data_IF_714306251411
#
_entry.id   IF_714306251411
#
_cell.length_a   1.000
_cell.length_b   1.000
_cell.length_c   1.000
_cell.angle_alpha   90.00
_cell.angle_beta   90.00
_cell.angle_gamma   90.00
#
_symmetry.space_group_name_H-M   'P 1'
#
loop_
_entity.id
_entity.type
_entity.pdbx_description
1 polymer ?
#
# COMPACT_ATOMS: atom_id res chain seq x y z
N UNK A 1 -22.49 14.93 -7.36
CA UNK A 1 -21.21 13.76 -7.06
C UNK A 1 -20.05 14.14 -7.48
N UNK A 2 -18.74 13.77 -7.04
CA UNK A 2 -17.91 13.17 -7.78
C UNK A 2 -17.41 12.54 -7.13
N UNK A 3 -16.93 11.67 -8.61
CA UNK A 3 -16.51 9.61 -8.58
C UNK A 3 -15.37 9.54 -9.07
N UNK A 4 -14.33 9.05 -8.16
CA UNK A 4 -13.24 8.41 -8.96
C UNK A 4 -13.23 6.80 -8.89
N UNK A 5 -12.63 6.55 -9.87
CA UNK A 5 -12.37 4.94 -9.74
C UNK A 5 -10.93 4.45 -9.77
N UNK A 6 -10.07 3.76 -8.23
CA UNK A 6 -9.10 3.87 -8.18
C UNK A 6 -8.49 2.16 -8.20
N UNK A 7 -7.65 1.90 -8.68
CA UNK A 7 -6.79 0.82 -8.74
C UNK A 7 -5.31 1.17 -8.36
N UNK A 8 -4.50 0.68 -7.36
CA UNK A 8 -3.12 1.06 -6.84
C UNK A 8 -3.80 1.56 -5.45
N UNK A 9 -3.13 2.51 -5.12
CA UNK A 9 -3.15 3.64 -3.61
C UNK A 9 -3.02 4.69 -3.74
N UNK A 10 -3.85 5.37 -3.38
CA UNK A 10 -4.20 7.20 -3.38
C UNK A 10 -4.36 8.16 -2.01
N UNK A 11 -3.77 9.21 -1.77
CA UNK A 11 -3.92 9.56 -0.77
C UNK A 11 -5.07 10.97 -1.20
N UNK A 12 -6.52 10.50 -0.77
CA UNK A 12 -6.92 11.51 -1.07
C UNK A 12 -6.67 12.96 0.40
N UNK A 13 -6.97 14.33 -0.47
CA UNK A 13 -7.37 15.44 0.63
C UNK A 13 -8.64 16.50 -0.31
N UNK A 14 -9.61 15.90 0.46
CA UNK A 14 -10.88 16.70 -0.30
C UNK A 14 -11.38 17.47 0.89
N UNK A 15 -11.70 19.27 0.03
CA UNK A 15 -12.25 20.10 0.37
C UNK A 15 -13.83 20.06 1.24
N UNK A 16 -14.01 20.49 2.05
CA UNK A 16 -15.22 20.16 2.57
C UNK A 16 -16.37 20.54 1.95
N UNK A 17 -17.50 19.98 1.28
CA UNK A 17 -18.70 20.40 0.52
C UNK A 17 -19.62 19.68 1.29
N UNK A 18 -20.93 20.38 1.87
CA UNK A 18 -21.76 19.11 2.78
C UNK A 18 -22.79 18.62 2.01
N UNK A 19 -22.98 18.97 0.66
CA UNK A 19 -23.96 18.76 -0.28
C UNK A 19 -23.53 18.27 -1.22
N UNK A 20 -22.27 17.83 -1.45
CA UNK A 20 -21.65 16.93 -2.43
C UNK A 20 -20.76 16.05 -1.94
N UNK A 21 -21.17 14.70 -2.06
CA UNK A 21 -19.95 13.75 -1.52
C UNK A 21 -18.79 13.66 -2.42
N UNK A 22 -17.87 13.39 -1.94
CA UNK A 22 -16.58 12.87 -2.89
C UNK A 22 -16.96 11.69 -3.58
N UNK A 23 -16.95 10.67 -3.91
CA UNK A 23 -16.81 8.76 -3.79
C UNK A 23 -15.45 8.68 -4.45
N UNK A 24 -14.87 7.54 -3.76
CA UNK A 24 -14.04 6.54 -3.99
C UNK A 24 -14.68 4.80 -4.40
N UNK A 25 -14.49 4.28 -5.81
CA UNK A 25 -14.85 3.41 -5.82
C UNK A 25 -13.65 2.56 -6.36
N UNK A 26 -13.50 1.29 -5.92
CA UNK A 26 -12.72 0.18 -6.46
C UNK A 26 -13.09 -1.12 -6.79
N UNK A 27 -12.52 -1.33 -7.92
CA UNK A 27 -12.89 -2.75 -8.52
C UNK A 27 -13.69 -3.41 -8.03
N UNK A 28 -13.54 -4.00 -6.92
CA UNK A 28 -13.89 -5.27 -5.86
C UNK A 28 -15.61 -4.44 -5.53
N UNK A 29 -15.89 -3.55 -6.10
CA UNK A 29 -17.27 -3.06 -5.37
C UNK A 29 -16.94 -2.45 -3.94
N UNK A 30 -15.86 -2.34 -3.50
CA UNK A 30 -15.92 -1.52 -2.40
C UNK A 30 -15.99 0.19 -2.61
N UNK A 31 -16.75 0.77 -2.36
CA UNK A 31 -17.11 2.04 -1.95
C UNK A 31 -16.69 3.05 -1.05
N UNK A 32 -15.75 4.16 -0.88
CA UNK A 32 -15.98 5.08 0.30
C UNK A 32 -16.63 6.26 -0.01
N UNK A 33 -16.84 6.85 0.73
CA UNK A 33 -17.24 8.23 0.35
C UNK A 33 -16.92 9.72 1.82
N UNK A 34 -17.21 10.45 1.39
CA UNK A 34 -16.57 11.74 2.31
C UNK A 34 -17.24 12.95 1.82
N UNK A 35 -17.00 13.70 2.81
CA UNK A 35 -17.77 15.00 3.03
C UNK A 35 -16.71 16.08 3.43
N UNK A 36 -15.21 16.40 3.63
CA UNK A 36 -14.16 16.74 3.50
C UNK A 36 -13.69 16.14 4.49
N UNK A 37 -11.88 15.41 4.21
CA UNK A 37 -11.85 14.94 4.41
C UNK A 37 -10.39 14.46 3.88
N UNK A 38 -9.30 14.18 4.59
CA UNK A 38 -8.13 13.95 4.34
C UNK A 38 -7.53 12.11 4.77
N UNK A 39 -7.56 11.39 3.72
CA UNK A 39 -7.57 9.87 3.79
C UNK A 39 -6.93 9.44 2.83
N UNK A 40 -5.99 7.69 3.00
CA UNK A 40 -5.93 7.39 2.06
C UNK A 40 -6.50 5.92 1.79
N UNK A 41 -6.55 5.54 0.65
CA UNK A 41 -7.23 3.91 0.28
C UNK A 41 -6.46 3.33 -0.66
N UNK A 42 -6.00 2.03 -0.41
CA UNK A 42 -5.06 1.08 -0.78
C UNK A 42 -5.87 -0.14 -1.44
N UNK A 43 -6.18 -0.37 -2.49
CA UNK A 43 -6.63 -0.94 -3.58
C UNK A 43 -6.13 -1.64 -4.64
N UNK A 44 -5.04 -2.53 -4.45
CA UNK A 44 -4.30 -2.78 -5.44
C UNK A 44 -4.74 -4.45 -6.00
N UNK A 45 -4.83 -4.45 -7.47
CA UNK A 45 -5.85 -5.81 -7.51
C UNK A 45 -4.65 -7.02 -7.34
N UNK A 46 -3.42 -7.20 -7.18
CA UNK A 46 -3.26 -8.37 -6.84
C UNK A 46 -2.62 -8.22 -5.16
N UNK A 47 -3.39 -7.03 -4.40
CA UNK A 47 -3.71 -7.41 -2.86
C UNK A 47 -5.08 -8.64 -2.83
N UNK A 48 -4.77 -8.93 -1.46
CA UNK A 48 -6.22 -9.79 -1.22
C UNK A 48 -7.12 -8.81 -0.24
N UNK A 49 -6.19 -7.74 0.15
CA UNK A 49 -7.22 -6.47 1.13
C UNK A 49 -7.37 -5.03 0.20
N UNK A 50 -8.17 -4.89 0.85
CA UNK A 50 -8.50 -2.99 -0.20
C UNK A 50 -8.71 -2.44 2.00
N UNK A 51 -7.30 -1.56 1.43
CA UNK A 51 -7.53 -0.71 3.19
C UNK A 51 -7.70 0.72 2.86
N UNK A 52 -8.52 1.29 4.09
CA UNK A 52 -8.85 2.21 4.00
C UNK A 52 -8.21 2.84 5.52
N UNK A 53 -7.73 4.02 5.51
CA UNK A 53 -6.79 4.74 6.68
C UNK A 53 -7.14 6.44 6.90
N UNK A 54 -7.83 6.75 8.04
CA UNK A 54 -8.61 8.00 8.14
C UNK A 54 -7.45 9.09 8.98
N UNK A 55 -7.10 9.81 8.55
CA UNK A 55 -6.28 11.12 8.79
C UNK A 55 -7.06 12.03 9.94
N UNK A 56 -7.77 12.63 8.73
CA UNK A 56 -8.71 13.92 9.18
C UNK A 56 -10.23 14.10 8.65
N UNK A 57 -11.33 14.12 9.77
CA UNK A 57 -12.34 14.15 9.05
C UNK A 57 -13.53 13.07 9.51
N UNK A 58 -13.97 12.32 8.71
CA UNK A 58 -14.89 11.17 9.13
C UNK A 58 -15.01 10.75 7.34
N UNK A 59 -14.44 9.38 7.31
CA UNK A 59 -14.70 8.54 6.26
C UNK A 59 -15.66 7.66 6.23
N UNK A 60 -16.67 7.48 5.67
CA UNK A 60 -17.70 6.08 5.21
C UNK A 60 -17.42 5.34 4.80
N UNK A 61 -17.02 3.54 4.61
CA UNK A 61 -16.80 3.16 3.73
C UNK A 61 -18.05 1.98 3.91
N UNK A 62 -18.25 1.80 2.43
CA UNK A 62 -19.53 0.42 2.07
C UNK A 62 -18.94 -0.51 1.08
N UNK A 63 -18.63 -1.82 2.26
CA UNK A 63 -18.50 -2.79 1.64
C UNK A 63 -19.39 -3.46 1.09
N UNK A 64 -19.07 -4.30 -0.11
CA UNK A 64 -19.88 -5.22 -1.25
C UNK A 64 -21.06 -5.59 -0.39
N UNK A 65 -22.66 -5.56 -0.35
CA UNK A 65 -23.15 -6.32 0.40
C UNK A 65 -23.70 -6.33 2.12
N UNK A 66 -23.10 -5.16 2.76
CA UNK A 66 -22.97 -4.95 3.93
C UNK A 66 -23.50 -3.28 4.16
N UNK A 67 -23.64 -3.41 5.59
CA UNK A 67 -24.13 -1.86 6.25
C UNK A 67 -22.65 -1.02 5.70
N UNK A 68 -22.39 0.02 5.58
CA UNK A 68 -21.66 0.96 6.06
C UNK A 68 -20.93 1.58 7.23
N UNK A 69 -19.88 1.28 7.44
CA UNK A 69 -19.08 1.49 8.28
C UNK A 69 -17.88 2.66 8.74
N UNK A 70 -18.18 3.58 9.62
CA UNK A 70 -17.71 4.90 9.57
C UNK A 70 -16.42 4.86 10.47
N UNK A 71 -15.33 5.42 10.03
CA UNK A 71 -14.05 5.50 10.35
C UNK A 71 -13.95 7.16 11.35
N UNK A 72 -13.10 7.04 12.48
CA UNK A 72 -12.61 8.43 13.08
C UNK A 72 -11.32 8.70 12.48
N UNK A 73 -10.76 9.42 12.70
CA UNK A 73 -9.00 9.64 12.91
C UNK A 73 -8.53 8.83 13.56
N UNK A 74 -7.54 8.33 13.01
CA UNK A 74 -6.54 7.03 13.87
C UNK A 74 -7.42 5.45 13.46
N UNK A 75 -7.89 5.97 12.87
CA UNK A 75 -8.75 4.31 12.30
C UNK A 75 -8.58 3.66 10.58
N UNK A 76 -7.90 2.83 10.85
CA UNK A 76 -7.95 1.84 9.18
C UNK A 76 -9.37 1.17 9.21
N UNK A 77 -9.55 0.30 8.20
CA UNK A 77 -10.56 -0.48 7.74
C UNK A 77 -9.74 -1.25 6.58
N UNK A 78 -9.68 -2.62 7.20
CA UNK A 78 -9.17 -3.51 6.39
C UNK A 78 -9.96 -4.47 5.93
N UNK A 79 -10.01 -4.72 4.49
CA UNK A 79 -12.00 -5.43 3.66
C UNK A 79 -10.86 -6.91 3.45
N UNK A 80 -10.84 -7.60 3.40
CA UNK A 80 -10.48 -8.83 2.74
C UNK A 80 -11.52 -9.31 1.16
N UNK A 81 -10.61 -9.08 0.15
CA UNK A 81 -11.79 -9.36 -0.91
C UNK A 81 -12.30 -11.31 -0.97
N UNK A 82 -11.44 -11.95 -0.25
CA UNK A 82 -11.47 -13.28 -0.88
C UNK A 82 -12.95 -14.07 0.26
N UNK A 83 -12.40 -13.46 1.67
CA UNK A 83 -13.37 -13.94 2.82
C UNK A 83 -14.65 -12.94 2.81
N UNK A 84 -14.53 -11.54 2.50
CA UNK A 84 -15.37 -10.74 2.95
C UNK A 84 -15.36 -9.97 4.03
N UNK A 85 -15.01 -10.00 4.81
CA UNK A 85 -14.54 -9.83 6.45
C UNK A 85 -13.84 -8.58 6.36
N UNK A 86 -14.47 -7.82 6.99
CA UNK A 86 -14.11 -6.28 7.49
C UNK A 86 -13.03 -6.65 9.07
N UNK A 87 -12.38 -5.62 9.10
CA UNK A 87 -12.16 -5.37 10.40
C UNK A 87 -11.28 -3.99 10.40
N UNK A 88 -11.79 -3.40 11.70
CA UNK A 88 -11.66 -1.98 11.80
C UNK A 88 -10.55 -1.57 13.08
N UNK A 89 -9.01 -1.37 12.85
CA UNK A 89 -8.45 -0.96 14.14
C UNK A 89 -7.98 0.27 14.17
N UNK A 90 -7.12 -0.06 15.38
CA UNK A 90 -6.07 1.92 15.19
C UNK A 90 -4.95 1.99 14.48
N UNK A 91 -4.43 2.39 13.66
CA UNK A 91 -3.17 2.36 14.05
C UNK A 91 -2.59 3.57 13.62
N UNK A 92 -1.25 3.54 13.43
CA UNK A 92 -0.50 4.79 13.36
C UNK A 92 -0.15 5.32 11.95
N UNK A 93 -1.31 5.82 11.89
CA UNK A 93 -1.60 7.61 10.41
C UNK A 93 -0.53 7.35 9.46
N UNK A 94 0.42 7.79 10.44
CA UNK A 94 1.49 8.72 9.84
C UNK A 94 2.69 7.84 9.05
N UNK A 95 2.60 6.34 9.11
CA UNK A 95 3.61 5.03 8.98
C UNK A 95 2.72 4.93 7.77
N UNK A 96 1.50 4.87 7.62
CA UNK A 96 0.74 4.59 6.67
C UNK A 96 0.69 5.98 5.36
N UNK A 97 0.91 6.89 5.86
CA UNK A 97 0.53 7.90 4.76
C UNK A 97 1.68 8.59 4.33
N UNK A 98 2.68 8.53 4.58
CA UNK A 98 4.38 9.04 5.11
C UNK A 98 4.64 8.80 3.23
N UNK A 99 4.13 7.80 2.76
CA UNK A 99 4.81 7.83 1.47
C UNK A 99 4.69 8.91 0.27
N UNK A 100 3.09 9.51 0.52
CA UNK A 100 2.88 10.85 -0.05
C UNK A 100 3.92 11.90 0.03
N UNK A 101 4.89 11.86 0.92
CA UNK A 101 5.75 12.64 1.50
C UNK A 101 7.27 12.33 1.29
N UNK A 102 7.65 11.35 0.36
CA UNK A 102 7.84 10.53 0.06
C UNK A 102 9.24 9.55 1.09
N UNK A 103 8.69 9.05 2.20
CA UNK A 103 9.28 8.48 2.78
C UNK A 103 8.37 7.41 3.28
N UNK A 104 8.91 5.82 3.38
CA UNK A 104 8.93 4.58 3.62
C UNK A 104 9.08 4.24 5.37
N UNK A 105 7.93 4.33 5.67
CA UNK A 105 8.05 4.48 7.31
C UNK A 105 7.62 2.72 7.52
N UNK A 106 8.49 2.02 8.23
CA UNK A 106 7.91 0.07 8.57
C UNK A 106 8.33 0.12 10.18
N UNK A 107 7.64 -0.43 10.52
CA UNK A 107 7.12 -0.81 12.14
C UNK A 107 6.48 -1.97 12.60
N UNK A 108 7.35 -2.69 12.64
CA UNK A 108 6.25 -4.18 12.94
C UNK A 108 6.42 -5.12 11.78
N UNK A 109 7.33 -4.62 10.68
CA UNK A 109 6.59 -4.96 9.08
C UNK A 109 7.39 -6.13 8.78
N UNK A 110 6.60 -6.98 8.46
CA UNK A 110 7.69 -7.97 8.13
C UNK A 110 8.43 -7.82 6.38
N UNK A 111 9.15 -9.27 6.21
CA UNK A 111 9.66 -8.72 4.60
C UNK A 111 9.38 -9.00 3.66
N UNK A 112 8.58 -9.86 3.85
CA UNK A 112 7.47 -9.48 2.05
C UNK A 112 6.73 -8.09 2.60
N UNK A 113 5.96 -7.56 3.31
CA UNK A 113 5.53 -6.38 3.53
C UNK A 113 6.48 -5.31 2.75
N UNK A 114 7.83 -5.53 3.10
CA UNK A 114 8.86 -4.60 3.00
C UNK A 114 9.03 -4.76 1.47
N UNK A 115 9.09 -5.63 1.04
CA UNK A 115 9.57 -5.76 -0.44
C UNK A 115 8.35 -5.43 -1.33
N UNK A 116 7.26 -6.18 -1.18
CA UNK A 116 6.12 -5.42 -1.71
C UNK A 116 6.01 -3.94 -1.11
N UNK A 117 6.20 -3.53 -0.40
CA UNK A 117 6.12 -1.95 -0.82
C UNK A 117 6.66 -1.01 -1.30
N UNK A 118 8.60 -1.35 -1.54
CA UNK A 118 10.04 -1.04 -2.13
C UNK A 118 9.23 -1.69 -3.81
N UNK A 119 8.80 -2.43 -3.84
CA UNK A 119 8.27 -2.50 -5.30
C UNK A 119 7.34 -1.65 -6.02
N UNK A 120 6.32 -1.36 -5.24
CA UNK A 120 5.45 -0.30 -5.53
C UNK A 120 6.41 0.93 -5.44
N UNK A 121 6.74 1.34 -4.48
CA UNK A 121 7.25 2.60 -4.29
C UNK A 121 8.96 2.98 -5.27
N UNK A 122 9.18 2.36 -5.85
CA UNK A 122 10.13 2.28 -6.56
C UNK A 122 9.63 1.89 -8.61
N UNK A 123 8.55 1.17 -8.47
CA UNK A 123 7.72 0.81 -9.92
C UNK A 123 8.85 -0.22 -10.10
N UNK A 124 9.20 -1.40 -9.52
CA UNK A 124 9.71 -2.25 -10.20
C UNK A 124 8.96 -3.62 -9.78
N UNK A 125 9.87 -4.54 -10.55
CA UNK A 125 9.26 -6.18 -10.39
C UNK A 125 10.32 -6.61 -9.71
N UNK A 126 9.73 -7.41 -7.76
CA UNK A 126 10.62 -8.19 -7.16
C UNK A 126 10.15 -9.29 -6.65
N UNK A 127 10.92 -10.23 -7.40
CA UNK A 127 10.46 -11.84 -7.19
C UNK A 127 11.50 -12.01 -5.42
N UNK A 128 10.51 -12.44 -4.67
CA UNK A 128 10.90 -12.57 -3.11
C UNK A 128 11.27 -14.48 -3.22
N UNK A 129 11.83 -15.12 -2.70
CA UNK A 129 12.16 -15.98 -2.50
C UNK A 129 12.25 -16.38 -0.82
N UNK A 130 11.55 -16.77 -0.41
CA UNK A 130 12.24 -17.38 1.64
C UNK A 130 12.38 -18.97 1.71
N UNK A 131 13.73 -19.10 1.47
CA UNK A 131 14.16 -20.45 1.31
C UNK A 131 13.69 -21.44 2.59
N UNK A 132 13.81 -20.37 3.64
CA UNK A 132 13.55 -21.33 5.02
C UNK A 132 12.53 -20.83 6.12
N UNK A 133 11.65 -20.14 4.88
CA UNK A 133 10.62 -20.32 6.29
C UNK A 133 10.63 -19.18 7.56
N UNK A 134 12.09 -18.19 7.59
CA UNK A 134 11.82 -17.55 8.13
C UNK A 134 11.04 -15.85 8.54
N UNK A 135 10.82 -15.65 9.75
CA UNK A 135 9.97 -14.31 9.77
C UNK A 135 10.81 -13.19 10.38
N UNK A 136 11.31 -12.28 9.28
CA UNK A 136 11.80 -11.33 10.07
C UNK A 136 10.80 -10.28 10.62
N UNK A 137 11.12 -8.97 11.74
CA UNK A 137 10.35 -8.02 11.63
C UNK A 137 11.02 -6.81 11.58
N UNK A 138 11.10 -5.60 11.10
CA UNK A 138 11.79 -4.69 10.69
C UNK A 138 11.07 -3.46 11.67
N UNK A 139 11.81 -2.66 11.96
CA UNK A 139 11.36 -0.93 12.10
C UNK A 139 13.09 -0.30 11.53
N UNK A 140 12.47 0.94 10.31
CA UNK A 140 12.76 1.34 9.46
C UNK A 140 12.47 2.51 8.95
N UNK A 141 12.87 3.41 8.75
CA UNK A 141 12.61 5.07 8.37
C UNK A 141 13.66 5.38 6.68
N UNK A 142 13.31 4.82 5.74
CA UNK A 142 13.86 5.36 4.26
C UNK A 142 13.53 6.86 3.93
N UNK A 143 14.12 7.67 3.33
CA UNK A 143 13.69 9.07 3.01
C UNK A 143 14.07 9.24 1.34
N UNK A 144 15.73 9.37 1.25
CA UNK A 144 16.43 9.60 0.24
C UNK A 144 17.29 8.35 -0.58
N UNK A 145 17.12 7.56 0.17
CA UNK A 145 17.94 5.83 0.04
C UNK A 145 17.09 5.43 -1.18
N UNK A 146 18.48 4.80 -2.03
CA UNK A 146 17.55 4.16 -3.28
C UNK A 146 17.56 3.01 -2.92
N UNK A 147 17.03 2.35 -4.03
CA UNK A 147 16.34 0.57 -4.03
C UNK A 147 17.85 0.06 -3.74
N UNK A 148 18.95 -0.17 -4.14
CA UNK A 148 19.89 -0.73 -3.77
C UNK A 148 20.40 -0.58 -2.30
N UNK A 149 20.46 0.49 -1.94
CA UNK A 149 20.82 0.52 -1.15
C UNK A 149 19.97 0.24 0.11
N UNK A 150 18.88 0.03 0.21
CA UNK A 150 17.82 -0.22 0.84
C UNK A 150 18.40 -1.83 1.14
N UNK A 151 18.08 -2.41 -0.53
CA UNK A 151 18.36 -3.96 -0.41
C UNK A 151 19.33 -4.34 0.11
N UNK A 152 20.92 -3.45 0.25
CA UNK A 152 21.74 -3.86 0.74
C UNK A 152 21.60 -3.61 2.33
N UNK A 153 20.84 -2.77 2.73
CA UNK A 153 20.94 -3.11 4.40
C UNK A 153 20.06 -4.02 4.83
N UNK A 154 19.41 -4.43 4.17
CA UNK A 154 18.67 -6.01 4.51
C UNK A 154 18.98 -6.92 4.53
N UNK A 155 19.83 -7.03 3.51
CA UNK A 155 20.78 -7.81 3.17
C UNK A 155 21.41 -7.60 4.51
N UNK A 156 22.36 -6.68 4.93
CA UNK A 156 23.05 -6.89 6.24
C UNK A 156 22.52 -7.29 7.46
N UNK A 157 21.25 -7.50 7.58
CA UNK A 157 20.37 -7.74 8.72
C UNK A 157 19.92 -8.33 8.62
N UNK A 158 19.56 -9.37 7.49
CA UNK A 158 19.27 -11.05 7.04
C UNK A 158 20.10 -11.60 6.20
N UNK A 159 20.50 -12.58 6.08
CA UNK A 159 21.11 -13.64 5.27
C UNK A 159 20.29 -13.35 3.97
N UNK A 160 20.64 -12.50 3.42
CA UNK A 160 19.48 -11.99 1.81
C UNK A 160 20.66 -12.14 0.94
N UNK A 161 20.60 -11.95 -0.40
CA UNK A 161 21.11 -12.32 -1.06
C UNK A 161 19.97 -11.81 -2.44
N UNK A 162 20.65 -10.20 -3.55
CA UNK A 162 19.66 -9.94 -4.51
C UNK A 162 21.09 -9.42 -5.30
N UNK A 163 19.85 -9.35 -6.52
CA UNK A 163 20.56 -9.23 -7.95
C UNK A 163 19.36 -8.53 -9.07
N UNK A 164 20.22 -7.84 -9.65
CA UNK A 164 19.36 -7.01 -10.70
C UNK A 164 19.25 -7.57 -11.94
N UNK A 165 17.82 -7.99 -12.27
CA UNK A 165 17.94 -8.54 -14.17
C UNK A 165 18.14 -6.94 -15.18
N UNK A 166 18.80 -7.25 -16.08
CA UNK A 166 18.77 -6.07 -17.12
C UNK A 166 17.46 -6.08 -17.78
N UNK A 167 16.72 -4.58 -17.92
CA UNK A 167 15.02 -4.78 -18.88
C UNK A 167 15.39 -5.39 -20.02
N UNK A 168 14.46 -5.89 -20.58
CA UNK A 168 15.21 -6.23 -22.26
C UNK A 168 13.81 -4.69 -22.79
N UNK A 169 14.20 -4.76 -23.93
CA UNK A 169 13.91 -4.00 -24.95
C UNK A 169 13.00 -4.25 -25.76
N UNK A 170 11.57 -3.88 -25.73
CA UNK A 170 10.38 -4.65 -26.17
C UNK A 170 10.44 -4.23 -27.93
N UNK A 171 9.42 -4.41 -29.17
CA UNK A 171 9.54 -3.87 -30.27
C UNK A 171 9.24 -3.29 -30.73
N UNK A 172 8.58 -2.26 -29.33
CA UNK A 172 8.17 -0.58 -29.69
C UNK A 172 8.96 -0.14 -29.24
N UNK A 173 10.30 -0.51 -28.83
CA UNK A 173 11.38 0.93 -27.99
C UNK A 173 10.89 0.89 -26.80
N UNK A 174 9.89 0.08 -26.30
CA UNK A 174 10.06 0.26 -24.64
C UNK A 174 10.64 -0.72 -23.55
N UNK A 175 11.21 -0.45 -22.44
CA UNK A 175 11.46 -1.55 -21.91
C UNK A 175 10.78 -2.05 -20.70
N UNK A 176 11.03 -3.31 -20.34
CA UNK A 176 10.44 -3.86 -19.39
C UNK A 176 10.76 -3.45 -17.75
N UNK A 177 9.90 -3.68 -17.13
CA UNK A 177 10.21 -3.36 -15.84
C UNK A 177 11.25 -3.59 -15.14
N UNK A 178 12.16 -3.22 -14.55
CA UNK A 178 13.37 -3.64 -14.04
C UNK A 178 12.58 -4.71 -12.71
N UNK A 179 13.50 -6.13 -13.63
CA UNK A 179 13.26 -7.08 -12.20
C UNK A 179 14.61 -7.71 -11.57
N UNK A 180 14.11 -7.74 -10.06
CA UNK A 180 14.64 -7.94 -9.13
C UNK A 180 14.37 -9.16 -8.54
N UNK A 181 15.69 -9.74 -7.88
CA UNK A 181 15.63 -11.65 -7.43
C UNK A 181 16.09 -11.10 -6.01
N UNK A 182 15.36 -11.14 -5.02
CA UNK A 182 15.78 -11.81 -3.54
C UNK A 182 15.55 -13.26 -2.63
N UNK A 183 16.47 -13.31 -2.70
CA UNK A 183 16.43 -14.75 -1.99
C UNK A 183 17.04 -14.34 -0.63
N UNK A 184 16.17 -15.18 0.53
CA UNK A 184 16.56 -15.57 2.10
C UNK A 184 17.04 -16.84 2.30
N UNK A 185 17.91 -16.79 2.90
CA UNK A 185 18.99 -18.22 3.33
C UNK A 185 18.56 -18.47 5.08
#
# INVERSE_FOLDING_TARGET
>A
YKRQELTGEAYFQVEAEPERPFYVNTPNGLSVYVYGTQFNVTAYEDDNYIETVLEKGKVNVLPPGQKTITLLPGEQLVYDKQTRQVQKNKVDVYGKVAWKDGKLIFRNASLEEIIKRLERHFNVDIEFNNHLGKEYSYRATFRTETLTQILDYLAKSANLKWKILTPEQREDDTFTKTKIIVDLY
#
